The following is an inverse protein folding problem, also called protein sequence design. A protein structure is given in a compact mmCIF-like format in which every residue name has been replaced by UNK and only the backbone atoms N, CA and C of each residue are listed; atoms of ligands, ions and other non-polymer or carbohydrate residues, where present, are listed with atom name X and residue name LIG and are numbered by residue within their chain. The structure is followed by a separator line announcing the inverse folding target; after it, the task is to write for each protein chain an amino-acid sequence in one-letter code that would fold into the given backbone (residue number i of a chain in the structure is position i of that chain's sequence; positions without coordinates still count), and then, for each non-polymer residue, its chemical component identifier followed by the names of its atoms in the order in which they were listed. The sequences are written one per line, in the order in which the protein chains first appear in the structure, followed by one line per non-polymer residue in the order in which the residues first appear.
data_IF_942080600736
#
_entry.id   IF_942080600736
#
_cell.length_a   1.000
_cell.length_b   1.000
_cell.length_c   1.000
_cell.angle_alpha   90.00
_cell.angle_beta   90.00
_cell.angle_gamma   90.00
#
_symmetry.space_group_name_H-M   'P 1'
#
loop_
_entity.id
_entity.type
_entity.pdbx_description
1 polymer ?
#
# COMPACT_ATOMS: atom_id res chain seq x y z
N UNK A 1 33.24 16.49 22.17
CA UNK A 1 32.93 18.48 22.58
C UNK A 1 32.71 18.85 21.53
N UNK A 2 31.54 19.79 21.93
CA UNK A 2 30.72 20.27 21.29
C UNK A 2 31.31 22.03 20.67
N UNK A 3 31.43 21.92 18.91
CA UNK A 3 31.21 23.60 18.41
C UNK A 3 30.41 23.59 17.16
N UNK A 4 28.75 23.74 16.78
CA UNK A 4 28.45 25.07 17.22
C UNK A 4 29.22 26.19 16.45
N UNK A 5 28.76 26.92 15.18
CA UNK A 5 26.93 27.26 14.64
C UNK A 5 27.39 28.32 14.19
N UNK A 6 26.88 28.71 12.65
CA UNK A 6 25.25 29.00 12.77
C UNK A 6 24.69 29.31 10.98
N UNK A 7 23.54 29.33 10.45
CA UNK A 7 23.18 30.22 9.50
C UNK A 7 23.45 29.39 8.15
N UNK A 8 22.28 28.51 7.30
CA UNK A 8 20.55 29.50 7.45
C UNK A 8 20.50 30.46 6.04
N UNK A 9 19.24 30.04 5.77
CA UNK A 9 18.81 30.84 4.28
C UNK A 9 18.76 30.56 2.97
N UNK A 10 17.51 29.54 2.97
CA UNK A 10 16.69 29.51 1.51
C UNK A 10 16.68 29.47 -0.15
N UNK A 11 15.97 28.70 -0.93
CA UNK A 11 15.65 28.65 -1.99
C UNK A 11 16.37 27.64 -3.13
N UNK A 12 15.96 26.95 -3.43
CA UNK A 12 14.85 26.47 -4.31
C UNK A 12 14.35 24.89 -4.44
N UNK A 13 13.39 24.76 -4.95
CA UNK A 13 12.82 23.55 -5.84
C UNK A 13 13.04 23.15 -7.49
N UNK A 14 13.85 21.83 -7.39
CA UNK A 14 13.49 21.54 -8.93
C UNK A 14 14.84 20.79 -9.36
N UNK A 15 14.03 19.07 -9.41
CA UNK A 15 14.23 18.33 -9.93
C UNK A 15 15.18 17.12 -10.57
N UNK A 16 15.13 16.43 -11.19
CA UNK A 16 15.94 15.32 -12.27
C UNK A 16 17.33 14.81 -11.47
N UNK A 17 17.12 14.23 -10.45
CA UNK A 17 18.39 13.30 -9.71
C UNK A 17 18.47 12.04 -11.15
N UNK A 18 19.08 11.68 -11.67
CA UNK A 18 19.18 10.46 -13.10
C UNK A 18 19.28 9.26 -12.59
N UNK A 19 18.70 8.17 -12.72
CA UNK A 19 18.14 6.95 -12.05
C UNK A 19 19.35 6.23 -12.99
N UNK A 20 20.37 6.66 -13.79
CA UNK A 20 21.34 6.22 -14.62
C UNK A 20 21.80 4.63 -14.55
N UNK A 21 22.06 4.66 -13.35
CA UNK A 21 22.98 3.68 -12.43
C UNK A 21 22.33 1.94 -12.09
N UNK A 22 20.96 1.99 -11.85
CA UNK A 22 20.80 0.76 -12.10
C UNK A 22 20.11 -0.12 -13.52
N UNK A 23 20.43 0.32 -14.72
CA UNK A 23 20.34 -0.03 -16.20
C UNK A 23 21.22 -1.79 -15.94
N UNK A 24 22.30 -1.97 -15.52
CA UNK A 24 23.15 -3.02 -15.97
C UNK A 24 22.67 -4.76 -15.04
N UNK A 25 21.98 -3.84 -14.21
CA UNK A 25 21.59 -5.49 -12.71
C UNK A 25 20.48 -6.18 -13.55
N UNK A 26 19.67 -5.27 -14.69
CA UNK A 26 18.00 -6.15 -14.76
C UNK A 26 18.37 -7.36 -16.11
N UNK A 27 19.55 -7.17 -16.78
CA UNK A 27 19.16 -7.92 -18.41
C UNK A 27 19.89 -9.37 -17.98
N UNK A 28 19.61 -10.47 -16.91
CA UNK A 28 19.57 -11.79 -16.75
C UNK A 28 18.85 -11.93 -16.01
N UNK A 29 17.72 -11.13 -15.21
CA UNK A 29 16.33 -11.55 -14.64
C UNK A 29 14.96 -11.62 -15.48
N UNK A 30 14.94 -11.41 -16.56
CA UNK A 30 13.98 -10.67 -17.97
C UNK A 30 13.25 -11.90 -18.43
N UNK A 31 13.29 -12.71 -18.20
CA UNK A 31 12.84 -14.02 -19.58
C UNK A 31 11.44 -14.49 -18.77
N UNK A 32 11.60 -15.36 -17.28
CA UNK A 32 10.43 -16.09 -17.01
C UNK A 32 9.29 -14.83 -15.98
N UNK A 33 9.63 -14.31 -14.88
CA UNK A 33 8.91 -13.43 -14.15
C UNK A 33 8.31 -11.75 -15.46
N UNK A 34 8.03 -12.20 -16.20
CA UNK A 34 7.60 -10.75 -17.39
C UNK A 34 5.86 -11.13 -17.01
N UNK A 35 5.10 -11.95 -16.98
CA UNK A 35 3.71 -12.35 -16.84
C UNK A 35 3.25 -12.19 -15.52
N UNK A 36 4.23 -12.21 -14.31
CA UNK A 36 4.03 -12.41 -12.92
C UNK A 36 3.90 -10.62 -12.85
N UNK A 37 5.14 -10.01 -12.97
CA UNK A 37 5.13 -8.21 -12.55
C UNK A 37 4.00 -7.90 -13.36
N UNK A 38 3.41 -8.27 -14.23
CA UNK A 38 2.53 -7.32 -15.32
C UNK A 38 1.29 -7.96 -14.33
N UNK A 39 0.69 -8.95 -13.56
CA UNK A 39 -0.50 -9.50 -12.63
C UNK A 39 -0.42 -8.90 -11.93
N UNK A 40 0.42 -8.40 -10.89
CA UNK A 40 0.48 -7.77 -9.78
C UNK A 40 0.72 -6.17 -9.68
N UNK A 41 1.53 -5.73 -11.07
CA UNK A 41 0.94 -4.19 -11.61
C UNK A 41 -0.88 -3.76 -11.56
N UNK A 42 -1.43 -4.56 -12.72
CA UNK A 42 -2.62 -4.18 -12.92
C UNK A 42 -3.73 -4.25 -11.62
N UNK A 43 -3.46 -5.66 -10.84
CA UNK A 43 -4.16 -5.33 -9.43
C UNK A 43 -3.74 -4.34 -8.63
N UNK A 44 -2.53 -4.56 -8.30
CA UNK A 44 -2.10 -3.06 -7.13
C UNK A 44 -2.89 -1.40 -7.91
N UNK A 45 -3.02 -1.47 -9.32
CA UNK A 45 -2.97 -0.33 -9.92
C UNK A 45 -4.61 -0.04 -9.46
N UNK A 46 -5.70 -0.90 -9.83
CA UNK A 46 -7.06 -1.37 -9.18
C UNK A 46 -7.31 -0.66 -7.99
N UNK A 47 -6.68 -1.27 -7.18
CA UNK A 47 -7.03 -0.78 -5.76
C UNK A 47 -6.87 0.48 -5.54
N UNK A 48 -5.69 1.05 -6.02
CA UNK A 48 -5.17 2.63 -6.03
C UNK A 48 -6.31 3.30 -6.69
N UNK A 49 -6.76 2.81 -7.64
CA UNK A 49 -8.20 3.58 -8.40
C UNK A 49 -9.16 3.44 -7.59
N UNK A 50 -9.60 2.36 -6.54
CA UNK A 50 -10.60 2.29 -6.16
C UNK A 50 -10.54 3.02 -4.82
N UNK A 51 -9.10 3.25 -4.20
CA UNK A 51 -9.10 4.01 -2.88
C UNK A 51 -9.44 5.38 -3.27
N UNK A 52 -8.89 5.73 -4.32
CA UNK A 52 -9.21 7.60 -4.53
C UNK A 52 -10.50 7.52 -4.64
N UNK A 53 -11.87 6.87 -5.80
CA UNK A 53 -13.01 6.76 -5.92
C UNK A 53 -14.06 6.89 -4.06
N UNK A 54 -13.19 6.17 -3.37
CA UNK A 54 -13.54 6.04 -2.01
C UNK A 54 -13.54 7.70 -1.14
N UNK A 55 -11.96 8.02 -1.45
CA UNK A 55 -12.07 9.99 -1.07
C UNK A 55 -12.41 10.85 -1.37
N UNK A 56 -12.99 10.59 -2.87
CA UNK A 56 -13.70 11.75 -3.33
C UNK A 56 -15.36 11.81 -2.66
N UNK A 57 -15.82 9.80 -2.71
CA UNK A 57 -17.00 9.88 -2.24
C UNK A 57 -17.14 10.28 -0.68
N UNK A 58 -16.20 10.25 -0.17
CA UNK A 58 -16.48 10.61 1.33
C UNK A 58 -16.13 12.04 1.93
N UNK A 59 -15.43 12.95 0.95
CA UNK A 59 -15.68 14.62 0.60
C UNK A 59 -16.52 14.99 0.50
N UNK A 60 -18.03 14.21 -0.29
CA UNK A 60 -19.42 14.52 -1.31
C UNK A 60 -19.95 14.26 0.16
N UNK A 61 -19.99 13.08 0.82
CA UNK A 61 -20.27 12.82 2.23
C UNK A 61 -20.17 14.29 3.26
N UNK A 62 -19.28 14.64 3.38
CA UNK A 62 -18.97 15.09 4.89
C UNK A 62 -19.63 16.55 4.35
N UNK A 63 -20.04 17.00 2.93
CA UNK A 63 -20.13 18.71 2.60
C UNK A 63 -21.73 18.42 2.88
N UNK A 64 -22.29 17.40 2.82
CA UNK A 64 -23.75 17.24 3.15
C UNK A 64 -24.42 17.88 4.62
N UNK A 65 -23.18 17.95 5.65
CA UNK A 65 -23.80 18.10 7.38
C UNK A 65 -23.35 19.20 7.60
N UNK A 66 -22.80 20.23 6.71
CA UNK A 66 -22.85 21.58 6.98
C UNK A 66 -24.63 22.65 6.50
N UNK A 67 -25.35 21.42 7.01
CA UNK A 67 -26.61 22.74 7.08
C UNK A 67 -26.70 23.68 8.06
N UNK A 68 -26.77 24.75 7.33
CA UNK A 68 -26.63 26.25 8.32
C UNK A 68 -27.96 25.99 8.95
N UNK A 69 -28.22 27.05 10.25
CA UNK A 69 -29.38 26.80 11.41
C UNK A 69 -30.30 27.75 10.84
N UNK A 70 -31.60 26.30 10.27
CA UNK A 70 -32.99 26.82 9.87
C UNK A 70 -33.79 27.40 10.98
N UNK A 71 -33.75 28.83 11.51
CA UNK A 71 -34.93 29.50 12.72
C UNK A 71 -36.17 29.58 12.05
N UNK A 72 -36.86 28.68 11.98
CA UNK A 72 -38.31 28.77 11.71
C UNK A 72 -38.80 29.52 11.95
N UNK A 73 -38.78 30.20 13.59
CA UNK A 73 -39.88 30.50 14.11
C UNK A 73 -39.74 32.36 14.20
N UNK A 74 -38.91 32.95 13.42
CA UNK A 74 -38.57 34.53 12.63
C UNK A 74 -39.69 34.86 11.74
N UNK A 75 -41.17 34.40 11.74
CA UNK A 75 -42.07 34.39 11.54
C UNK A 75 -43.50 35.18 11.96
N UNK A 76 -43.47 34.95 13.41
CA UNK A 76 -44.68 35.29 13.97
C UNK A 76 -45.15 36.96 13.89
N UNK A 77 -45.07 37.71 12.94
CA UNK A 77 -45.13 39.05 13.33
C UNK A 77 -46.13 39.53 14.22
N UNK A 78 -46.18 40.14 15.22
CA UNK A 78 -46.78 40.62 16.48
C UNK A 78 -47.90 41.41 15.77
N UNK A 79 -49.67 41.29 16.28
CA UNK A 79 -50.27 42.04 15.56
C UNK A 79 -50.71 42.82 16.95
N UNK A 80 -49.82 44.30 16.51
CA UNK A 80 -50.12 45.41 17.51
C UNK A 80 -51.69 45.73 17.85
N UNK A 81 -52.38 45.53 18.56
CA UNK A 81 -53.72 45.71 18.73
C UNK A 81 -53.81 47.47 19.23
N UNK A 82 -53.43 48.26 18.59
CA UNK A 82 -53.23 49.36 19.88
C UNK A 82 -54.22 51.05 18.60
N UNK A 83 -55.77 50.73 18.63
CA UNK A 83 -56.28 51.79 17.72
C UNK A 83 -57.58 51.82 18.73
N UNK A 84 -57.61 52.44 19.76
CA UNK A 84 -58.45 53.26 21.05
C UNK A 84 -57.79 54.71 21.13
N UNK A 85 -57.95 55.53 20.37
CA UNK A 85 -57.35 56.90 20.81
C UNK A 85 -58.23 57.55 22.30
N UNK A 86 -58.31 56.96 23.25
CA UNK A 86 -58.63 57.62 24.30
C UNK A 86 -58.48 59.10 24.70
N UNK A 87 -58.96 59.99 24.25
CA UNK A 87 -58.74 61.52 24.75
C UNK A 87 -58.47 61.58 26.44
N UNK A 88 -56.78 61.28 26.89
CA UNK A 88 -56.65 60.77 28.51
C UNK A 88 -56.25 62.68 28.82
N UNK A 89 -56.98 63.56 28.35
CA UNK A 89 -57.16 64.93 28.92
C UNK A 89 -58.52 65.40 28.86
N UNK A 90 -58.71 65.83 29.30
CA UNK A 90 -60.31 66.49 29.11
C UNK A 90 -60.32 68.17 29.26
N UNK A 91 -59.41 69.10 28.34
CA UNK A 91 -59.03 70.68 28.40
C UNK A 91 -60.40 71.46 29.12
N UNK A 92 -61.35 71.05 28.68
CA UNK A 92 -62.55 71.93 29.07
C UNK A 92 -62.76 71.82 30.48
N UNK A 93 -63.43 70.11 30.73
CA UNK A 93 -64.09 70.39 32.25
C UNK A 93 -62.55 70.26 33.03
N UNK A 94 -61.72 70.94 32.86
CA UNK A 94 -60.49 70.96 33.71
C UNK A 94 -60.44 72.37 33.94
N UNK A 95 -60.78 73.40 32.90
CA UNK A 95 -60.63 74.88 33.40
C UNK A 95 -62.49 75.26 33.28
N UNK A 96 -63.34 74.37 33.72
CA UNK A 96 -64.63 75.25 34.09
C UNK A 96 -64.39 74.64 35.58
N UNK A 97 -63.70 73.64 35.94
CA UNK A 97 -64.18 73.19 37.35
C UNK A 97 -63.06 74.45 38.23
N UNK A 98 -61.47 74.56 36.97
CA UNK A 98 -60.80 75.85 37.94
C UNK A 98 -62.11 76.98 37.78
N UNK A 99 -62.53 77.52 37.11
CA UNK A 99 -63.62 78.62 37.33
C UNK A 99 -64.50 78.24 38.50
N UNK A 100 -65.21 77.47 38.68
CA UNK A 100 -66.28 76.99 39.98
C UNK A 100 -65.61 77.23 41.13
N UNK A 101 -64.45 77.30 41.29
CA UNK A 101 -63.57 77.21 42.22
C UNK A 101 -62.59 78.17 42.85
N UNK A 102 -62.98 79.15 41.49
CA UNK A 102 -62.87 80.62 41.99
C UNK A 102 -61.53 81.53 41.56
N UNK A 103 -60.77 80.82 40.18
CA UNK A 103 -59.82 81.07 39.68
C UNK A 103 -60.30 81.92 38.53
N UNK A 104 -59.55 82.91 38.49
CA UNK A 104 -59.73 83.48 37.00
C UNK A 104 -59.90 82.88 35.74
N UNK A 105 -60.56 82.98 34.96
CA UNK A 105 -60.12 82.06 33.38
C UNK A 105 -58.62 82.18 32.99
N UNK A 106 -58.24 83.40 32.93
CA UNK A 106 -56.85 83.45 32.51
C UNK A 106 -55.81 82.69 33.02
N UNK A 107 -55.96 82.35 34.37
CA UNK A 107 -54.94 81.47 35.48
C UNK A 107 -56.03 80.24 35.06
N UNK A 108 -57.03 79.39 35.12
CA UNK A 108 -57.49 78.69 34.75
C UNK A 108 -57.05 78.06 33.43
N UNK A 109 -57.02 78.82 32.08
CA UNK A 109 -55.81 78.36 31.06
C UNK A 109 -55.30 78.30 31.30
N UNK A 110 -53.91 79.29 31.98
CA UNK A 110 -52.59 78.98 31.95
C UNK A 110 -52.01 77.67 32.80
N UNK A 111 -52.75 77.08 33.74
CA UNK A 111 -52.81 75.83 34.64
C UNK A 111 -53.32 75.24 33.48
N UNK A 112 -53.78 75.18 33.02
CA UNK A 112 -54.41 74.33 31.70
C UNK A 112 -53.38 73.94 31.05
N UNK A 113 -52.68 74.60 30.32
CA UNK A 113 -51.86 74.61 29.36
C UNK A 113 -50.85 74.15 29.58
N UNK A 114 -50.51 74.35 31.03
CA UNK A 114 -48.92 73.55 31.78
C UNK A 114 -49.53 72.34 32.07
N UNK A 115 -50.36 72.06 32.51
CA UNK A 115 -51.04 70.40 32.75
C UNK A 115 -50.92 69.62 31.03
N UNK A 116 -51.36 70.19 30.39
CA UNK A 116 -51.28 70.14 28.75
C UNK A 116 -50.26 69.62 28.50
N UNK A 117 -49.09 70.36 28.71
CA UNK A 117 -47.93 70.39 28.39
C UNK A 117 -46.58 69.21 29.06
N UNK A 118 -47.08 69.06 30.16
CA UNK A 118 -46.37 68.07 31.11
C UNK A 118 -47.37 66.41 30.56
N UNK A 119 -48.33 66.45 30.32
CA UNK A 119 -49.18 65.28 29.85
C UNK A 119 -48.65 65.27 28.31
N UNK A 120 -48.53 65.89 27.30
CA UNK A 120 -47.61 65.80 25.76
C UNK A 120 -46.66 65.10 25.76
N UNK A 121 -45.06 65.48 27.25
CA UNK A 121 -44.20 65.33 27.14
C UNK A 121 -44.20 63.75 27.93
N UNK A 122 -45.49 63.16 28.86
CA UNK A 122 -45.44 61.98 29.58
C UNK A 122 -46.18 61.30 28.41
N UNK A 123 -46.66 61.33 27.13
CA UNK A 123 -46.85 60.66 26.46
C UNK A 123 -45.74 60.40 25.33
N UNK A 124 -45.06 61.55 24.94
CA UNK A 124 -43.92 61.48 24.44
C UNK A 124 -42.98 60.19 25.38
N UNK A 125 -42.81 60.32 26.35
CA UNK A 125 -41.68 59.71 27.20
C UNK A 125 -42.65 57.90 26.98
N UNK A 126 -43.67 58.03 27.78
CA UNK A 126 -44.52 56.45 26.98
C UNK A 126 -44.11 55.76 25.77
N UNK A 127 -43.85 56.31 24.48
CA UNK A 127 -43.63 55.91 23.66
C UNK A 127 -42.06 55.04 23.78
N UNK A 128 -41.48 56.01 24.67
CA UNK A 128 -39.96 54.79 24.77
C UNK A 128 -40.03 54.02 25.81
N UNK A 129 -41.23 53.88 26.49
CA UNK A 129 -41.37 52.88 27.73
C UNK A 129 -41.71 51.49 27.20
N UNK A 130 -41.11 50.43 27.39
CA UNK A 130 -41.45 49.39 26.63
C UNK A 130 -42.68 48.53 27.62
N UNK A 131 -43.95 48.49 26.87
CA UNK A 131 -45.27 47.49 27.63
C UNK A 131 -44.34 46.14 28.36
N UNK A 132 -44.68 45.94 29.50
CA UNK A 132 -44.38 44.55 30.36
C UNK A 132 -44.32 43.12 29.42
N UNK A 133 -45.69 43.43 28.71
CA UNK A 133 -46.33 42.85 27.84
C UNK A 133 -45.63 42.56 26.60
N UNK A 134 -44.72 43.27 26.03
CA UNK A 134 -43.91 43.53 25.00
C UNK A 134 -42.38 42.31 25.56
N UNK A 135 -42.02 43.41 26.29
CA UNK A 135 -40.59 42.55 27.13
C UNK A 135 -40.57 41.03 27.74
N UNK A 136 -41.93 40.77 28.31
CA UNK A 136 -42.27 39.21 28.41
C UNK A 136 -42.19 38.70 27.20
N UNK A 137 -42.78 38.80 26.01
CA UNK A 137 -43.09 38.14 24.73
C UNK A 137 -41.41 38.45 24.17
N UNK A 138 -40.57 39.64 24.21
CA UNK A 138 -39.83 39.43 23.45
C UNK A 138 -38.64 38.24 24.30
N UNK A 139 -38.59 38.40 25.35
CA UNK A 139 -37.84 37.13 26.24
C UNK A 139 -38.33 35.85 26.54
N UNK A 140 -39.66 35.38 25.82
CA UNK A 140 -40.12 34.25 25.74
C UNK A 140 -39.71 34.10 24.27
N UNK A 141 -39.80 34.76 23.40
CA UNK A 141 -38.94 34.81 22.13
C UNK A 141 -37.38 34.00 22.17
N UNK A 142 -37.05 35.13 22.52
CA UNK A 142 -35.47 35.04 23.09
C UNK A 142 -35.14 33.65 23.86
N UNK A 143 -35.60 33.10 24.61
CA UNK A 143 -35.90 31.90 25.70
C UNK A 143 -36.08 30.86 24.48
N UNK A 144 -37.15 30.91 24.11
CA UNK A 144 -37.87 29.77 22.77
C UNK A 144 -36.43 29.44 21.58
N UNK A 145 -35.88 30.62 21.29
CA UNK A 145 -34.85 30.46 19.98
C UNK A 145 -33.38 29.99 21.00
N UNK A 146 -32.67 30.30 22.32
CA UNK A 146 -32.39 29.83 22.81
C UNK A 146 -32.34 28.32 23.13
N UNK A 147 -33.50 27.61 23.42
CA UNK A 147 -33.69 26.38 23.26
C UNK A 147 -33.70 25.75 21.89
N UNK A 148 -34.45 26.31 21.10
CA UNK A 148 -34.59 25.88 19.60
C UNK A 148 -32.81 25.50 19.41
N UNK A 149 -32.01 26.28 19.27
CA UNK A 149 -30.54 26.36 19.19
C UNK A 149 -29.94 25.43 20.04
N UNK A 150 -29.77 25.45 21.46
CA UNK A 150 -29.23 24.20 21.78
C UNK A 150 -29.67 22.57 21.79
N UNK A 151 -31.10 22.76 21.60
CA UNK A 151 -31.67 21.33 21.04
C UNK A 151 -31.02 21.08 19.19
N UNK A 152 -30.55 21.78 18.54
CA UNK A 152 -29.93 21.80 17.50
C UNK A 152 -28.37 21.24 17.70
N UNK A 153 -27.53 22.24 18.77
CA UNK A 153 -26.51 22.20 18.90
C UNK A 153 -25.80 20.40 19.53
N UNK A 154 -27.09 19.92 20.23
CA UNK A 154 -27.10 19.09 21.14
C UNK A 154 -27.40 17.76 19.85
N UNK A 155 -28.29 18.19 18.73
CA UNK A 155 -28.48 16.97 17.34
C UNK A 155 -26.98 17.08 17.23
N UNK A 156 -26.59 18.34 16.82
CA UNK A 156 -25.47 17.97 15.94
C UNK A 156 -23.80 17.21 16.19
N UNK A 157 -24.16 17.26 17.84
CA UNK A 157 -23.22 16.63 18.25
C UNK A 157 -23.47 15.36 18.70
N UNK A 158 -24.77 14.63 18.27
CA UNK A 158 -25.02 13.19 18.58
C UNK A 158 -24.62 12.84 16.97
N UNK A 159 -24.87 13.58 15.92
CA UNK A 159 -24.71 13.39 14.55
C UNK A 159 -23.42 13.21 14.24
N UNK A 160 -22.64 14.29 14.87
CA UNK A 160 -20.73 13.93 14.37
C UNK A 160 -20.69 12.99 15.44
N UNK A 161 -20.75 12.44 16.54
CA UNK A 161 -20.25 11.58 16.61
C UNK A 161 -20.81 10.37 16.62
N UNK A 162 -22.00 9.87 15.96
CA UNK A 162 -22.53 8.60 15.38
C UNK A 162 -21.43 8.85 13.91
N UNK A 163 -20.81 9.82 13.42
CA UNK A 163 -19.98 9.88 11.56
C UNK A 163 -18.67 9.06 12.74
N UNK A 164 -18.32 9.94 13.03
CA UNK A 164 -16.77 9.39 14.16
C UNK A 164 -16.59 7.92 14.25
N UNK A 165 -18.04 7.40 15.02
CA UNK A 165 -18.14 6.13 15.17
C UNK A 165 -18.36 5.02 14.08
N UNK A 166 -19.08 5.43 12.73
CA UNK A 166 -19.11 4.71 11.60
C UNK A 166 -17.99 4.66 10.75
N UNK A 167 -17.21 5.98 11.05
CA UNK A 167 -15.82 5.84 10.15
C UNK A 167 -14.54 4.93 10.86
N UNK A 168 -14.68 5.19 12.55
CA UNK A 168 -13.63 4.46 13.11
C UNK A 168 -13.95 2.77 13.11
N UNK A 169 -15.36 2.76 12.84
CA UNK A 169 -15.42 1.10 12.94
C UNK A 169 -14.91 0.71 11.58
N UNK A 170 -15.39 1.57 10.27
CA UNK A 170 -14.91 1.44 8.49
C UNK A 170 -13.13 1.51 8.76
N UNK A 171 -12.81 2.21 9.36
CA UNK A 171 -11.05 2.09 9.75
C UNK A 171 -10.22 0.61 9.75
N UNK A 172 -11.36 0.56 11.26
CA UNK A 172 -11.30 -1.22 11.73
C UNK A 172 -11.11 -2.60 10.94
N UNK A 173 -12.23 -1.86 9.95
CA UNK A 173 -12.83 -3.02 8.87
C UNK A 173 -11.83 -3.05 7.85
N UNK A 174 -10.98 -1.77 7.20
CA UNK A 174 -9.87 -1.93 6.24
C UNK A 174 -8.59 -2.22 7.03
N UNK A 175 -8.17 -2.21 8.69
CA UNK A 175 -7.06 -2.82 8.88
C UNK A 175 -6.86 -4.29 9.34
N UNK A 176 -7.87 -4.61 9.46
CA UNK A 176 -8.70 -5.90 9.88
C UNK A 176 -8.13 -6.91 8.20
N UNK A 177 -9.02 -6.34 7.18
CA UNK A 177 -9.09 -6.77 5.99
C UNK A 177 -7.24 -6.74 5.10
N UNK A 178 -6.40 -5.79 5.33
CA UNK A 178 -4.66 -5.43 5.23
C UNK A 178 -4.56 -6.12 5.54
N UNK A 179 -4.59 -6.61 7.47
CA UNK A 179 -3.73 -7.61 7.91
C UNK A 179 -3.81 -9.00 7.86
N UNK A 180 -5.28 -9.18 7.58
CA UNK A 180 -5.74 -10.53 6.59
C UNK A 180 -4.83 -10.89 5.63
N UNK A 181 -5.42 -10.03 4.50
CA UNK A 181 -4.27 -9.89 3.12
C UNK A 181 -2.95 -9.94 3.56
N UNK A 182 -2.17 -9.19 4.56
CA UNK A 182 -0.74 -9.60 4.64
C UNK A 182 -0.77 -10.75 5.28
N UNK A 183 -0.96 -11.63 5.73
CA UNK A 183 -1.18 -12.74 6.10
C UNK A 183 -0.64 -13.67 5.17
N UNK A 184 -2.14 -13.78 4.31
CA UNK A 184 -1.96 -14.43 2.76
C UNK A 184 -0.67 -14.27 1.98
N UNK A 185 -0.65 -13.20 1.58
CA UNK A 185 0.63 -13.11 0.85
C UNK A 185 2.01 -13.07 1.94
N UNK A 186 2.01 -13.35 2.84
CA UNK A 186 2.95 -13.88 3.38
C UNK A 186 3.23 -15.31 3.83
N UNK A 187 1.86 -16.17 3.72
CA UNK A 187 2.15 -17.85 3.40
C UNK A 187 2.29 -18.29 2.11
N UNK A 188 1.47 -17.12 1.05
CA UNK A 188 1.99 -17.59 -0.03
C UNK A 188 3.28 -17.29 -0.42
N UNK A 189 4.33 -15.87 -0.26
CA UNK A 189 5.46 -16.03 -0.57
C UNK A 189 6.41 -17.21 -0.23
N UNK A 190 6.31 -17.27 1.85
CA UNK A 190 7.05 -18.33 2.37
C UNK A 190 6.66 -20.00 1.47
N UNK A 191 5.31 -20.23 1.01
CA UNK A 191 5.36 -21.39 0.12
C UNK A 191 6.22 -21.04 -1.34
N UNK A 192 5.99 -20.31 -1.94
CA UNK A 192 6.77 -20.15 -3.16
C UNK A 192 8.18 -19.98 -2.96
N UNK A 193 8.76 -19.52 -1.72
CA UNK A 193 10.68 -20.17 -1.48
C UNK A 193 10.32 -21.22 -0.84
N UNK A 194 9.41 -21.71 -0.34
CA UNK A 194 9.69 -23.17 -0.20
C UNK A 194 9.87 -24.23 -1.24
N UNK A 195 9.14 -23.97 -2.09
CA UNK A 195 9.29 -24.18 -3.53
C UNK A 195 10.46 -24.31 -4.70
N UNK A 196 10.68 -22.83 -4.28
CA UNK A 196 12.20 -23.01 -5.19
C UNK A 196 13.29 -23.37 -4.45
N UNK A 197 12.94 -23.24 -3.16
CA UNK A 197 14.41 -23.75 -2.34
C UNK A 197 14.44 -25.25 -2.79
N UNK A 198 13.11 -26.37 -2.93
CA UNK A 198 12.70 -27.35 -2.76
C UNK A 198 13.11 -28.10 -4.68
N UNK A 199 12.61 -26.95 -5.33
CA UNK A 199 13.09 -27.13 -6.95
C UNK A 199 14.62 -27.18 -7.03
N UNK A 200 15.30 -25.94 -6.40
CA UNK A 200 16.77 -25.73 -6.70
C UNK A 200 17.53 -27.29 -5.67
N UNK A 201 17.07 -27.71 -4.88
CA UNK A 201 17.22 -29.00 -4.57
C UNK A 201 17.32 -30.30 -4.71
N UNK A 202 16.36 -30.45 -5.69
CA UNK A 202 15.88 -31.18 -6.72
C UNK A 202 16.77 -31.56 -7.92
N UNK A 203 16.67 -30.11 -8.23
CA UNK A 203 17.82 -30.04 -9.88
C UNK A 203 19.07 -29.86 -9.29
N UNK A 204 19.91 -29.46 -8.48
CA UNK A 204 21.17 -29.91 -7.44
C UNK A 204 21.52 -31.58 -7.46
N UNK A 205 20.05 -31.91 -7.30
CA UNK A 205 20.20 -33.96 -7.02
C UNK A 205 20.30 -34.40 -8.35
N UNK A 206 19.43 -33.76 -9.38
CA UNK A 206 19.65 -34.39 -10.29
C UNK A 206 21.32 -33.88 -11.40
N UNK A 207 21.49 -32.92 -11.23
CA UNK A 207 23.23 -32.48 -12.09
C UNK A 207 24.18 -33.44 -10.96
N UNK A 208 23.61 -33.87 -9.48
CA UNK A 208 24.94 -34.86 -8.78
C UNK A 208 24.67 -36.41 -9.42
N UNK A 209 23.64 -36.80 -9.59
CA UNK A 209 23.45 -38.14 -10.53
C UNK A 209 23.72 -38.10 -11.94
N UNK A 210 23.11 -37.09 -12.71
CA UNK A 210 24.22 -36.98 -13.41
C UNK A 210 25.31 -37.26 -14.01
N UNK A 211 25.91 -36.13 -13.00
CA UNK A 211 27.40 -37.03 -12.76
C UNK A 211 28.07 -38.26 -11.78
N UNK A 212 27.35 -38.56 -11.16
CA UNK A 212 27.51 -39.96 -10.53
C UNK A 212 27.46 -41.20 -11.91
N UNK A 213 26.50 -40.81 -12.81
CA UNK A 213 26.16 -41.57 -14.22
C UNK A 213 27.39 -41.74 -14.76
N UNK A 214 27.78 -40.41 -15.27
CA UNK A 214 29.04 -40.25 -15.77
C UNK A 214 30.05 -40.82 -15.66
N UNK A 215 30.46 -40.62 -14.20
CA UNK A 215 31.55 -41.49 -13.49
C UNK A 215 31.25 -42.70 -13.67
N UNK A 216 30.52 -43.59 -13.63
CA UNK A 216 29.49 -44.71 -13.45
C UNK A 216 29.87 -45.51 -15.09
N UNK A 217 29.91 -45.11 -16.36
CA UNK A 217 29.93 -44.79 -17.32
C UNK A 217 31.60 -45.04 -17.82
N UNK A 218 32.44 -44.15 -17.46
CA UNK A 218 33.82 -43.73 -17.94
C UNK A 218 34.66 -44.83 -16.99
N UNK A 219 34.61 -45.48 -15.38
CA UNK A 219 35.08 -46.37 -15.39
C UNK A 219 34.53 -48.08 -15.68
N UNK A 220 33.23 -47.89 -16.62
CA UNK A 220 32.65 -48.94 -16.90
C UNK A 220 34.00 -49.28 -18.58
N UNK A 221 34.16 -48.22 -19.26
CA UNK A 221 34.94 -47.94 -20.15
C UNK A 221 36.38 -48.02 -19.81
N UNK A 222 36.82 -47.56 -19.08
CA UNK A 222 38.42 -47.80 -18.46
C UNK A 222 38.48 -49.37 -17.90
N UNK A 223 37.59 -49.76 -17.94
CA UNK A 223 37.43 -51.15 -17.62
C UNK A 223 37.65 -52.02 -18.93
N UNK A 224 37.01 -51.98 -19.70
CA UNK A 224 36.91 -52.50 -21.08
C UNK A 224 38.12 -52.04 -21.54
N UNK A 225 38.51 -51.03 -21.59
CA UNK A 225 40.17 -50.20 -22.54
C UNK A 225 41.49 -51.06 -21.25
N UNK A 226 41.40 -51.31 -20.07
CA UNK A 226 41.71 -52.26 -19.34
C UNK A 226 41.82 -53.76 -19.74
N UNK A 227 40.83 -54.22 -20.01
CA UNK A 227 40.49 -55.73 -20.68
C UNK A 227 41.41 -55.68 -22.14
N UNK A 228 41.35 -54.43 -23.29
CA UNK A 228 41.80 -54.45 -24.18
C UNK A 228 43.11 -54.41 -24.35
N UNK A 229 43.90 -53.75 -23.41
CA UNK A 229 45.08 -53.38 -22.94
C UNK A 229 45.55 -54.58 -22.78
N UNK A 230 44.88 -55.45 -21.92
CA UNK A 230 45.90 -56.65 -21.14
C UNK A 230 45.79 -57.52 -22.42
N UNK A 231 44.45 -57.75 -23.17
CA UNK A 231 44.07 -58.90 -24.40
C UNK A 231 45.44 -59.06 -25.43
N UNK A 232 45.78 -57.44 -25.60
CA UNK A 232 46.84 -57.07 -26.97
C UNK A 232 48.28 -57.14 -25.91
N UNK A 233 48.61 -57.07 -24.70
CA UNK A 233 49.79 -57.50 -24.12
C UNK A 233 49.67 -59.53 -23.86
N UNK A 234 48.50 -59.83 -23.55
CA UNK A 234 48.71 -61.63 -24.05
C UNK A 234 49.34 -61.90 -25.26
N UNK A 235 48.55 -61.07 -26.12
CA UNK A 235 48.24 -61.85 -27.62
C UNK A 235 50.09 -61.50 -27.89
N UNK A 236 50.45 -60.20 -27.52
CA UNK A 236 52.11 -60.10 -27.93
C UNK A 236 52.77 -60.87 -27.65
N UNK A 237 52.77 -61.71 -26.40
CA UNK A 237 53.32 -62.89 -25.65
C UNK A 237 53.21 -63.54 -26.18
N UNK A 238 51.71 -64.25 -27.07
CA UNK A 238 51.86 -65.48 -27.85
C UNK A 238 52.85 -65.28 -28.83
N UNK A 239 52.53 -64.03 -29.54
CA UNK A 239 53.23 -64.21 -30.86
C UNK A 239 54.91 -64.50 -30.26
N UNK A 240 55.17 -63.30 -29.78
CA UNK A 240 56.79 -63.88 -29.40
C UNK A 240 57.14 -64.63 -28.78
N UNK A 241 56.23 -66.01 -28.35
CA UNK A 241 56.70 -67.52 -27.49
C UNK A 241 56.42 -68.13 -29.07
N UNK A 242 55.99 -67.82 -29.99
CA UNK A 242 55.97 -68.56 -31.45
C UNK A 242 56.80 -68.07 -32.24
N UNK A 243 57.45 -66.47 -32.59
CA UNK A 243 58.89 -66.56 -32.76
C UNK A 243 60.38 -66.61 -32.33
N UNK A 244 59.86 -67.61 -31.11
CA UNK A 244 61.00 -67.70 -30.19
C UNK A 244 61.53 -69.22 -31.05
N UNK A 245 60.16 -69.80 -30.93
CA UNK A 245 59.58 -71.51 -30.91
C UNK A 245 59.93 -71.66 -32.28
N UNK A 246 59.55 -71.02 -33.32
CA UNK A 246 60.34 -70.83 -34.62
C UNK A 246 61.65 -70.35 -34.75
N UNK A 247 62.41 -69.98 -34.19
CA UNK A 247 63.86 -69.84 -34.08
C UNK A 247 64.57 -70.91 -33.69
N UNK A 248 63.61 -71.43 -32.58
CA UNK A 248 64.56 -72.88 -31.95
C UNK A 248 64.53 -74.23 -33.43
N UNK A 249 63.61 -73.78 -33.74
CA UNK A 249 63.32 -74.95 -35.04
C UNK A 249 64.41 -74.89 -36.15
N UNK A 250 64.59 -73.29 -36.40
CA UNK A 250 65.38 -72.94 -37.96
C UNK A 250 66.86 -73.42 -37.69
N UNK A 251 67.35 -73.33 -35.65
CA UNK A 251 68.02 -73.53 -35.46
C UNK A 251 68.75 -75.00 -35.08
N UNK A 252 67.86 -75.71 -34.78
CA UNK A 252 67.67 -76.99 -35.35
C UNK A 252 67.82 -77.76 -35.96
N UNK A 253 66.83 -77.36 -37.38
CA UNK A 253 66.97 -77.93 -38.67
C UNK A 253 68.35 -77.60 -39.33
N UNK A 254 68.65 -76.00 -39.15
CA UNK A 254 70.20 -75.58 -39.29
C UNK A 254 71.37 -77.22 -39.48
N UNK A 255 70.86 -76.78 -38.03
CA UNK A 255 72.10 -78.03 -37.24
C UNK A 255 72.56 -79.50 -38.07
N UNK A 256 71.03 -80.21 -38.33
CA UNK A 256 70.63 -81.46 -38.43
C UNK A 256 71.06 -81.21 -40.44
N UNK A 257 71.06 -80.56 -40.94
CA UNK A 257 71.45 -79.88 -42.32
C UNK A 257 72.98 -79.97 -41.84
N UNK A 258 73.56 -79.64 -41.45
CA UNK A 258 75.02 -78.97 -41.15
C UNK A 258 75.75 -80.53 -40.94
N UNK A 259 75.27 -81.64 -40.26
CA UNK A 259 75.46 -82.90 -39.43
C UNK A 259 75.37 -83.66 -41.21
N UNK A 260 74.37 -83.92 -41.38
CA UNK A 260 74.19 -84.92 -42.79
C UNK A 260 74.86 -83.73 -43.67
N UNK A 261 75.27 -83.10 -43.79
CA UNK A 261 76.27 -82.70 -45.24
C UNK A 261 77.67 -83.09 -44.64
N UNK A 262 77.83 -83.10 -43.51
CA UNK A 262 79.32 -83.55 -42.90
C UNK A 262 79.28 -85.19 -43.20
N UNK A 263 77.68 -85.88 -42.59
CA UNK A 263 77.92 -87.48 -43.04
C UNK A 263 78.00 -87.72 -44.42
N UNK A 264 77.89 -86.91 -45.16
CA UNK A 264 77.78 -87.63 -46.59
C UNK A 264 78.84 -86.81 -47.40
N UNK A 265 80.17 -85.90 -46.80
CA UNK A 265 81.13 -85.73 -47.03
C UNK A 265 81.98 -87.03 -46.50
N UNK A 266 81.93 -87.84 -45.01
CA UNK A 266 82.27 -88.29 -44.63
C UNK A 266 82.31 -89.90 -45.35
N UNK A 267 80.94 -90.21 -45.92
CA UNK A 267 80.96 -91.07 -46.71
C UNK A 267 81.53 -91.41 -47.76
N UNK A 268 81.36 -89.87 -48.73
CA UNK A 268 82.14 -89.99 -50.11
C UNK A 268 83.37 -90.04 -49.54
N UNK A 269 84.46 -89.56 -48.28
CA UNK A 269 85.90 -89.66 -48.43
C UNK A 269 86.44 -91.26 -47.65
N UNK A 270 85.08 -92.11 -47.38
CA UNK A 270 85.27 -94.08 -47.17
C UNK A 270 85.26 -94.27 -48.55
N UNK A 271 84.30 -93.95 -49.58
CA UNK A 271 84.43 -94.96 -50.74
C UNK A 271 85.44 -94.26 -51.43
N UNK A 272 85.95 -93.21 -51.74
CA UNK A 272 87.20 -93.07 -52.19
C UNK A 272 88.49 -93.77 -51.73
N UNK A 273 88.03 -94.44 -50.28
CA UNK A 273 89.00 -94.50 -49.43
C UNK A 273 89.00 -96.71 -50.10
N UNK A 274 87.84 -96.85 -50.26
CA UNK A 274 87.98 -98.24 -50.58
C UNK A 274 87.89 -98.73 -52.43
N UNK A 275 88.31 -97.50 -53.04
CA UNK A 275 88.36 -97.39 -54.39
C UNK A 275 89.86 -97.55 -54.77
N UNK A 276 90.57 -97.42 -53.91
CA UNK A 276 92.74 -97.36 -53.62
C UNK A 276 92.84 -97.92 -52.89
#
# INVERSE_FOLDING_TARGET
MLIKLTNNLKFKITQNYRLFFLYPLIRKYEVQHKPIIQSYFNSHFHLYLQKRKNTEFKKNAISVYSRTPTSKILSTKLKNNSKFSIHQFDTYNLVSTLETTGFTHSQAVAIMKSIHALINNLEAAKTKFISRSNLENETHLFHTSQSELKTEIQSMRKNETAILYTETSNLRKQLETLEQILKEDLIALKNDVTIDLNERKSSNKAEEKSIEIKIQELNNKFIIILGEIRAMLEKSKWDATRYGMFAIFIIAGFALIVISVQDTFQKKTSEIKSEL
#
